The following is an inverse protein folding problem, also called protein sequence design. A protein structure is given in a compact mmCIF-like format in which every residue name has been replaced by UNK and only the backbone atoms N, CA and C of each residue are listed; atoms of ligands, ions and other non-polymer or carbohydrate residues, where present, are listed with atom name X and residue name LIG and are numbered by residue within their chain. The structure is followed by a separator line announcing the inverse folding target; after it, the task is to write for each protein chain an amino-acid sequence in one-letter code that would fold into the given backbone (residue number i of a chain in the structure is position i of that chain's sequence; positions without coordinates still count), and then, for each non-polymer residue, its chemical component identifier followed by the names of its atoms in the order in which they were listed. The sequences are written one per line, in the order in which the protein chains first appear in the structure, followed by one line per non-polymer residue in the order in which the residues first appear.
data_IF_365063334508
#
_entry.id   IF_365063334508
#
_cell.length_a   1.000
_cell.length_b   1.000
_cell.length_c   1.000
_cell.angle_alpha   90.00
_cell.angle_beta   90.00
_cell.angle_gamma   90.00
#
_symmetry.space_group_name_H-M   'P 1'
#
loop_
_entity.id
_entity.type
_entity.pdbx_description
1 polymer ?
#
# COMPACT_ATOMS: atom_id res chain seq x y z
N UNK A 1 13.02 18.57 18.57
CA UNK A 1 12.94 17.69 17.71
C UNK A 1 13.25 18.70 16.34
N UNK A 2 14.15 18.52 15.58
CA UNK A 2 14.27 19.46 13.78
C UNK A 2 14.13 18.50 13.07
N UNK A 3 13.08 18.21 12.28
CA UNK A 3 12.65 17.28 11.32
C UNK A 3 13.50 17.47 10.23
N UNK A 4 13.95 16.60 9.44
CA UNK A 4 14.73 16.99 8.18
C UNK A 4 14.12 17.25 7.15
N UNK A 5 14.60 18.21 6.20
CA UNK A 5 14.15 18.54 5.20
C UNK A 5 13.95 17.47 3.85
N UNK A 6 12.44 17.50 3.58
CA UNK A 6 12.12 16.46 2.46
C UNK A 6 12.31 17.30 0.97
N UNK A 7 12.80 16.92 0.45
CA UNK A 7 13.00 17.04 -1.20
C UNK A 7 12.58 16.39 -2.25
N UNK A 8 11.44 16.64 -2.88
CA UNK A 8 11.25 15.67 -4.14
C UNK A 8 11.48 16.70 -5.40
N UNK A 9 11.83 15.45 -6.06
CA UNK A 9 12.68 15.74 -7.37
C UNK A 9 14.11 15.92 -6.97
N UNK A 10 14.51 16.12 -6.28
CA UNK A 10 15.77 16.25 -5.58
C UNK A 10 16.15 18.01 -6.08
N UNK A 11 17.52 17.90 -5.64
CA UNK A 11 18.25 19.92 -6.32
C UNK A 11 18.30 20.35 -7.03
N UNK A 12 18.05 19.55 -8.86
CA UNK A 12 18.28 20.24 -9.35
C UNK A 12 19.91 19.72 -10.09
N UNK A 13 19.83 20.54 -10.82
CA UNK A 13 21.33 20.27 -11.76
C UNK A 13 22.81 20.47 -11.01
N UNK A 14 23.02 19.56 -10.97
CA UNK A 14 24.84 19.45 -9.71
C UNK A 14 24.25 18.72 -8.87
N UNK A 15 22.60 18.61 -8.42
CA UNK A 15 22.60 16.91 -8.00
C UNK A 15 22.06 16.31 -8.38
N UNK A 16 22.36 15.33 -8.23
CA UNK A 16 21.07 14.41 -9.43
C UNK A 16 20.05 14.26 -9.09
N UNK A 17 19.37 14.33 -9.84
CA UNK A 17 17.51 14.65 -9.47
C UNK A 17 16.89 13.69 -8.28
N UNK A 18 17.27 12.66 -7.24
CA UNK A 18 17.62 11.96 -6.34
C UNK A 18 16.81 12.81 -5.14
N UNK A 19 15.42 12.19 -4.92
CA UNK A 19 15.00 12.32 -3.67
C UNK A 19 16.13 12.69 -2.46
N UNK A 20 15.50 14.03 -1.69
CA UNK A 20 15.92 13.75 -0.39
C UNK A 20 14.87 13.03 0.72
N UNK A 21 14.92 11.85 0.59
CA UNK A 21 13.77 12.16 1.73
C UNK A 21 14.08 10.67 2.74
N UNK A 22 13.10 9.97 3.76
CA UNK A 22 13.42 9.21 4.33
C UNK A 22 12.15 8.28 4.77
N UNK A 23 11.94 7.35 4.58
CA UNK A 23 10.48 6.41 5.44
C UNK A 23 10.73 6.11 6.96
N UNK A 24 12.12 6.12 7.47
CA UNK A 24 12.15 5.93 8.96
C UNK A 24 11.60 7.41 10.15
N UNK A 25 10.85 7.09 11.26
CA UNK A 25 10.51 5.27 11.72
C UNK A 25 9.09 5.17 11.22
N UNK A 26 8.98 4.22 10.45
CA UNK A 26 7.69 3.88 9.75
C UNK A 26 7.16 3.07 10.33
N UNK A 27 5.69 3.52 11.05
CA UNK A 27 5.06 3.19 12.19
C UNK A 27 4.03 2.03 11.21
N UNK A 28 4.35 0.85 11.27
CA UNK A 28 3.49 -0.54 10.54
C UNK A 28 3.43 -1.35 12.10
N UNK A 29 2.65 -2.51 11.37
CA UNK A 29 2.28 -3.34 12.83
C UNK A 29 1.41 -4.24 11.54
N UNK A 30 1.72 -5.41 11.50
CA UNK A 30 0.72 -6.66 11.02
C UNK A 30 0.61 -7.71 11.57
N UNK A 31 -0.53 -8.34 11.80
CA UNK A 31 -0.99 -9.44 12.50
C UNK A 31 -1.69 -10.80 11.81
N UNK A 32 -1.38 -11.52 11.60
CA UNK A 32 -2.13 -12.59 10.75
C UNK A 32 -2.40 -13.95 11.62
N UNK A 33 -3.37 -13.96 11.57
CA UNK A 33 -4.14 -15.46 12.69
C UNK A 33 -4.42 -15.96 11.40
N UNK A 34 -4.16 -17.28 11.51
CA UNK A 34 -4.26 -18.32 10.01
C UNK A 34 -4.34 -19.87 11.28
N UNK A 35 -6.06 -20.22 10.74
CA UNK A 35 -6.37 -21.90 11.16
C UNK A 35 -6.37 -22.35 9.76
N UNK A 36 -5.90 -23.50 10.62
CA UNK A 36 -5.43 -24.41 8.95
C UNK A 36 -5.65 -25.85 9.23
N UNK A 37 -5.93 -27.10 8.54
CA UNK A 37 -5.96 -27.94 8.12
C UNK A 37 -5.60 -28.54 7.25
N UNK A 38 -4.70 -30.02 7.88
CA UNK A 38 -4.09 -30.39 6.31
C UNK A 38 -4.85 -32.22 6.32
N UNK A 39 -4.82 -32.67 5.74
CA UNK A 39 -5.39 -34.16 5.44
C UNK A 39 -4.23 -34.60 4.55
N UNK A 40 -4.03 -36.00 5.27
CA UNK A 40 -3.06 -36.61 3.91
C UNK A 40 -3.34 -38.21 4.18
N UNK A 41 -3.81 -38.75 2.94
CA UNK A 41 -4.20 -40.90 2.96
C UNK A 41 -3.32 -40.89 1.80
N UNK A 42 -2.86 -42.40 2.12
CA UNK A 42 -2.46 -43.09 1.09
C UNK A 42 -3.68 -44.41 0.86
N UNK A 43 -4.10 -44.64 -0.08
CA UNK A 43 -5.19 -45.79 -0.52
C UNK A 43 -5.32 -46.63 -1.85
N UNK A 44 -4.43 -47.30 -1.47
CA UNK A 44 -3.80 -48.36 -2.81
C UNK A 44 -2.97 -47.61 -3.06
N UNK A 45 -2.99 -46.92 -4.75
CA UNK A 45 -2.02 -46.93 -5.38
C UNK A 45 -2.00 -45.07 -5.47
N UNK A 46 -3.06 -44.30 -4.63
CA UNK A 46 -3.36 -42.71 -4.59
C UNK A 46 -2.69 -42.27 -3.18
N UNK A 47 -2.10 -41.39 -3.28
CA UNK A 47 -1.94 -40.59 -2.06
C UNK A 47 -2.90 -39.40 -2.38
N UNK A 48 -3.81 -39.17 -1.48
CA UNK A 48 -4.44 -37.68 -1.36
C UNK A 48 -3.59 -36.84 -0.48
N UNK A 49 -4.27 -35.51 -0.76
CA UNK A 49 -3.67 -34.16 0.33
C UNK A 49 -5.36 -33.64 0.39
N UNK A 50 -5.51 -32.96 1.28
CA UNK A 50 -6.37 -32.12 1.16
C UNK A 50 -6.21 -31.38 2.29
N UNK A 51 -6.98 -29.85 2.28
CA UNK A 51 -6.76 -28.94 3.32
C UNK A 51 -7.20 -27.98 3.02
N UNK A 52 -7.94 -26.63 4.15
CA UNK A 52 -8.32 -25.65 4.15
C UNK A 52 -7.48 -24.91 5.11
N UNK A 53 -7.72 -23.82 5.12
CA UNK A 53 -7.19 -22.23 5.28
C UNK A 53 -8.05 -21.44 5.40
N UNK A 54 -7.99 -20.65 6.79
CA UNK A 54 -8.92 -19.56 7.07
C UNK A 54 -7.96 -18.61 7.55
N UNK A 55 -7.85 -17.26 7.10
CA UNK A 55 -7.12 -16.08 8.16
C UNK A 55 -7.89 -15.50 8.23
N UNK A 56 -7.62 -14.75 8.83
CA UNK A 56 -8.13 -12.87 9.73
C UNK A 56 -6.69 -12.50 10.17
N UNK A 57 -6.85 -11.39 9.01
CA UNK A 57 -5.31 -10.56 8.86
C UNK A 57 -5.54 -8.91 8.93
N UNK A 58 -4.77 -8.20 9.84
CA UNK A 58 -4.67 -7.12 10.01
C UNK A 58 -3.50 -6.32 9.79
N UNK A 59 -3.70 -5.39 9.32
CA UNK A 59 -2.48 -4.60 9.24
C UNK A 59 -3.09 -2.96 9.68
N UNK A 60 -2.46 -2.17 10.39
CA UNK A 60 -2.51 -0.90 10.81
C UNK A 60 -1.07 -0.55 10.33
N UNK A 61 -0.83 1.03 9.30
CA UNK A 61 0.06 1.85 8.98
C UNK A 61 0.26 3.26 8.25
N UNK A 62 0.69 4.04 8.75
CA UNK A 62 0.38 5.73 7.93
C UNK A 62 0.18 5.15 6.47
N UNK A 63 -0.45 6.13 5.72
CA UNK A 63 -1.09 6.18 4.56
C UNK A 63 0.66 6.10 4.00
N UNK A 64 1.14 7.45 4.66
CA UNK A 64 2.10 8.13 4.05
C UNK A 64 3.57 7.48 4.81
N UNK A 65 4.80 7.95 4.42
CA UNK A 65 6.03 7.71 5.12
C UNK A 65 6.20 8.93 6.13
N UNK A 66 7.39 8.93 6.79
CA UNK A 66 7.58 9.90 7.96
C UNK A 66 7.96 11.20 7.39
N UNK A 67 8.63 10.49 6.66
CA UNK A 67 8.85 12.28 5.55
C UNK A 67 7.68 12.78 5.02
N UNK A 68 6.28 12.53 4.61
CA UNK A 68 5.00 12.90 4.40
C UNK A 68 4.49 13.89 6.29
N UNK A 69 5.10 13.31 7.23
CA UNK A 69 5.10 14.57 8.29
C UNK A 69 6.05 15.88 8.66
N UNK A 70 7.17 15.37 7.36
CA UNK A 70 8.11 16.99 7.51
C UNK A 70 7.66 17.83 6.24
N UNK A 71 7.98 18.95 6.40
CA UNK A 71 7.66 20.02 5.23
C UNK A 71 8.37 19.30 3.84
N UNK A 72 7.96 19.85 2.87
CA UNK A 72 8.41 18.61 1.41
C UNK A 72 8.63 19.88 0.98
N UNK A 73 10.29 19.97 -0.14
CA UNK A 73 10.74 20.84 -0.60
C UNK A 73 10.54 20.40 -2.18
N UNK A 74 10.24 21.42 -2.68
CA UNK A 74 10.33 20.86 -4.67
C UNK A 74 11.58 22.21 -5.31
N UNK A 75 11.45 21.71 -6.44
CA UNK A 75 12.12 22.78 -7.29
C UNK A 75 11.72 24.58 -7.28
N UNK A 76 12.92 25.06 -7.28
CA UNK A 76 12.57 26.24 -7.45
C UNK A 76 11.49 27.40 -7.02
N UNK A 77 11.07 27.91 -6.01
CA UNK A 77 9.70 29.37 -6.43
C UNK A 77 10.10 30.40 -7.63
N UNK A 78 9.14 30.64 -8.24
CA UNK A 78 8.61 31.47 -9.20
C UNK A 78 9.30 32.91 -8.74
N UNK A 79 10.22 33.26 -9.32
CA UNK A 79 11.16 34.35 -9.39
C UNK A 79 12.23 34.25 -8.15
N UNK A 80 12.36 33.06 -7.63
CA UNK A 80 13.50 33.17 -7.43
C UNK A 80 14.94 32.67 -8.35
N UNK A 81 16.87 33.59 -7.40
CA UNK A 81 17.64 33.46 -8.26
C UNK A 81 18.06 32.07 -8.19
N UNK A 82 18.75 31.14 -9.51
CA UNK A 82 19.07 30.14 -10.04
C UNK A 82 20.65 29.99 -9.83
N UNK A 83 21.83 29.48 -9.45
CA UNK A 83 22.59 29.29 -10.19
C UNK A 83 23.25 28.63 -10.99
N UNK A 84 22.22 27.68 -11.53
CA UNK A 84 22.70 26.13 -12.20
C UNK A 84 23.26 25.18 -11.65
N UNK A 85 23.51 25.15 -10.21
CA UNK A 85 24.07 24.27 -9.20
C UNK A 85 23.38 23.75 -8.27
N UNK A 86 22.15 23.07 -8.17
CA UNK A 86 20.98 22.81 -6.92
C UNK A 86 22.12 22.53 -5.75
N UNK A 87 23.15 21.99 -5.23
CA UNK A 87 23.51 21.86 -4.61
C UNK A 87 24.25 23.37 -3.88
N UNK A 88 24.55 24.08 -4.88
CA UNK A 88 25.20 25.61 -4.12
C UNK A 88 23.83 26.66 -3.87
N UNK A 89 22.26 26.08 -4.68
CA UNK A 89 21.42 26.35 -4.52
C UNK A 89 20.55 26.48 -2.96
N UNK A 90 20.54 24.63 -2.39
CA UNK A 90 20.37 24.35 -1.32
C UNK A 90 20.67 25.32 -0.02
N UNK A 91 22.42 26.07 -0.35
CA UNK A 91 22.88 26.65 0.57
C UNK A 91 23.23 28.13 0.62
N UNK A 92 22.64 28.72 -0.42
CA UNK A 92 22.03 29.84 -0.43
C UNK A 92 21.26 30.13 0.09
N UNK A 93 21.01 31.39 0.80
CA UNK A 93 19.98 32.09 1.36
C UNK A 93 19.33 33.43 0.88
N UNK A 94 19.34 33.40 -0.51
CA UNK A 94 18.65 33.89 -1.34
C UNK A 94 17.82 33.42 -2.43
N UNK A 95 17.73 31.92 -1.97
CA UNK A 95 17.07 31.30 -3.13
C UNK A 95 15.76 30.62 -2.12
N UNK A 96 14.83 30.54 -2.79
CA UNK A 96 13.68 30.16 -2.20
C UNK A 96 13.17 28.80 -2.73
N UNK A 97 12.67 28.36 -2.59
CA UNK A 97 12.09 26.82 -2.65
C UNK A 97 10.28 26.63 -2.58
N UNK A 98 9.87 25.94 -3.85
CA UNK A 98 8.43 25.60 -3.54
C UNK A 98 8.83 24.53 -1.82
N UNK A 99 7.49 24.29 -1.55
CA UNK A 99 7.54 24.08 -0.48
C UNK A 99 5.58 23.60 -0.01
N UNK A 100 5.22 22.35 0.42
CA UNK A 100 4.20 21.68 0.66
C UNK A 100 4.37 21.03 2.17
N UNK A 101 3.43 20.66 3.05
CA UNK A 101 3.28 19.92 3.89
C UNK A 101 1.56 19.13 3.92
N UNK A 102 1.45 18.01 4.22
CA UNK A 102 0.40 17.05 4.69
C UNK A 102 -0.47 17.75 5.70
N UNK A 103 -1.89 17.60 6.14
CA UNK A 103 -2.27 18.42 7.24
C UNK A 103 -2.41 17.31 8.32
N UNK A 104 -2.43 16.15 7.42
CA UNK A 104 -2.65 15.04 8.44
C UNK A 104 -2.33 13.68 7.46
N UNK A 105 -1.73 12.84 8.01
CA UNK A 105 -0.81 11.73 8.20
C UNK A 105 -2.00 10.62 8.81
N UNK A 106 -2.63 9.72 8.25
CA UNK A 106 -3.60 8.68 8.90
C UNK A 106 -3.55 7.76 9.09
N UNK A 107 -3.81 6.75 9.96
CA UNK A 107 -3.20 5.66 10.34
C UNK A 107 -4.47 4.49 9.64
N UNK A 108 -4.39 4.24 8.93
CA UNK A 108 -4.73 3.04 8.06
C UNK A 108 -4.87 1.64 9.19
N UNK A 109 -6.51 1.36 9.12
CA UNK A 109 -6.40 -0.47 10.01
C UNK A 109 -7.23 -1.13 9.21
N UNK A 110 -6.34 -1.75 7.96
CA UNK A 110 -6.99 -2.28 7.26
C UNK A 110 -7.17 -3.68 7.59
N UNK A 111 -8.36 -4.36 7.05
CA UNK A 111 -8.33 -5.77 7.75
C UNK A 111 -9.33 -6.61 6.71
N UNK A 112 -8.58 -7.72 6.25
CA UNK A 112 -8.88 -8.89 5.19
C UNK A 112 -9.28 -10.62 6.20
N UNK A 113 -9.70 -11.17 5.29
CA UNK A 113 -10.04 -12.53 5.39
C UNK A 113 -10.03 -13.62 4.28
N UNK A 114 -9.36 -14.33 4.28
CA UNK A 114 -9.15 -16.24 2.78
C UNK A 114 -9.50 -17.12 3.37
N UNK A 115 -10.54 -17.67 2.91
CA UNK A 115 -10.62 -18.62 2.85
C UNK A 115 -10.28 -19.11 1.67
N UNK A 116 -9.35 -20.74 1.85
CA UNK A 116 -8.74 -21.47 0.70
C UNK A 116 -9.13 -22.52 0.90
N UNK A 117 -9.24 -23.39 0.30
CA UNK A 117 -9.16 -25.24 -0.04
C UNK A 117 -8.37 -25.26 -1.05
N UNK A 118 -7.78 -26.57 -0.78
CA UNK A 118 -6.72 -27.46 -1.65
C UNK A 118 -7.24 -29.04 -2.21
N UNK A 119 -6.83 -28.91 -2.59
CA UNK A 119 -7.10 -30.53 -2.87
C UNK A 119 -5.89 -31.27 -3.90
N UNK A 120 -4.93 -32.73 -3.96
CA UNK A 120 -4.43 -32.75 -4.66
C UNK A 120 -4.03 -34.45 -4.80
N UNK A 121 -4.10 -35.33 -5.60
CA UNK A 121 -3.81 -36.10 -5.91
C UNK A 121 -2.59 -36.87 -6.73
N UNK A 122 -1.81 -38.03 -6.06
CA UNK A 122 -0.16 -38.53 -6.71
C UNK A 122 -0.71 -40.01 -6.78
N UNK A 123 -1.09 -40.28 -8.00
CA UNK A 123 -1.92 -41.45 -8.97
C UNK A 123 -0.53 -42.15 -9.26
N UNK A 124 -0.13 -43.36 -8.57
CA UNK A 124 0.96 -44.28 -9.23
C UNK A 124 -0.22 -45.37 -10.14
N UNK A 125 -0.02 -44.89 -11.80
CA UNK A 125 -0.70 -45.53 -12.47
C UNK A 125 -0.19 -47.30 -13.09
N UNK A 126 1.29 -47.10 -13.03
CA UNK A 126 2.25 -48.17 -12.73
C UNK A 126 3.62 -47.86 -11.99
N UNK A 127 4.14 -49.21 -11.59
CA UNK A 127 5.89 -49.21 -10.75
C UNK A 127 6.35 -47.96 -11.60
N UNK A 128 6.50 -47.86 -12.93
CA UNK A 128 7.23 -46.55 -13.74
C UNK A 128 6.53 -45.60 -14.24
N UNK A 129 5.26 -45.24 -14.06
CA UNK A 129 4.12 -43.87 -14.32
C UNK A 129 3.74 -43.76 -13.36
N UNK A 130 3.73 -42.13 -12.37
CA UNK A 130 3.12 -41.74 -11.68
C UNK A 130 2.38 -40.29 -12.25
N UNK A 131 0.98 -40.11 -11.96
CA UNK A 131 0.44 -38.77 -12.88
C UNK A 131 0.02 -38.44 -10.95
N UNK A 132 0.19 -36.96 -11.38
CA UNK A 132 0.08 -35.70 -10.03
C UNK A 132 -1.00 -34.98 -10.91
N UNK A 133 -1.76 -34.40 -10.24
CA UNK A 133 -3.10 -33.41 -10.37
C UNK A 133 -3.66 -32.65 -9.45
N UNK A 134 -3.83 -31.50 -9.13
CA UNK A 134 -4.77 -30.93 -7.92
C UNK A 134 -5.48 -30.04 -8.35
N UNK A 135 -6.15 -29.31 -7.79
CA UNK A 135 -7.22 -27.85 -7.27
C UNK A 135 -6.71 -27.40 -6.27
N UNK A 136 -6.39 -25.64 -6.33
CA UNK A 136 -6.93 -24.87 -5.25
C UNK A 136 -7.55 -23.83 -5.57
N UNK A 137 -8.44 -23.70 -4.39
CA UNK A 137 -9.44 -22.50 -4.54
C UNK A 137 -9.42 -21.41 -3.01
N UNK A 138 -9.26 -20.65 -3.79
CA UNK A 138 -9.15 -18.95 -2.64
C UNK A 138 -10.35 -17.97 -3.02
N UNK A 139 -11.50 -17.81 -2.25
CA UNK A 139 -12.09 -16.74 -1.64
C UNK A 139 -11.11 -15.79 -0.93
N UNK A 140 -10.39 -14.21 -1.59
CA UNK A 140 -10.07 -13.42 -1.20
C UNK A 140 -11.07 -11.83 -0.89
N UNK A 141 -11.58 -11.74 0.27
CA UNK A 141 -12.63 -11.16 0.13
C UNK A 141 -11.64 -9.47 -0.15
N UNK A 142 -12.94 -8.61 -0.22
CA UNK A 142 -12.19 -6.96 -0.16
C UNK A 142 -11.69 -6.90 1.10
N UNK A 143 -10.52 -6.28 1.59
CA UNK A 143 -10.22 -5.44 2.37
C UNK A 143 -10.64 -4.51 3.07
N UNK A 144 -10.99 -4.39 4.24
CA UNK A 144 -11.87 -2.60 4.55
C UNK A 144 -11.19 -2.39 5.55
N UNK A 145 -11.48 -0.87 6.39
CA UNK A 145 -10.88 -0.35 7.08
C UNK A 145 -11.85 -0.80 8.81
N UNK A 146 -11.01 -0.49 10.11
CA UNK A 146 -11.41 -0.87 10.75
C UNK A 146 -12.49 0.44 11.67
N UNK A 147 -12.32 1.49 10.84
CA UNK A 147 -12.95 2.71 11.88
C UNK A 147 -13.46 3.43 10.24
N UNK A 148 -13.74 2.62 9.30
CA UNK A 148 -14.63 3.02 8.39
C UNK A 148 -14.28 4.72 7.69
N UNK A 149 -12.96 4.67 7.98
CA UNK A 149 -12.87 6.13 7.31
C UNK A 149 -12.23 5.61 5.88
N UNK A 150 -13.04 5.16 5.29
CA UNK A 150 -12.22 5.13 3.61
C UNK A 150 -13.49 5.62 2.98
N UNK A 151 -12.81 6.05 1.73
CA UNK A 151 -13.31 6.65 0.38
C UNK A 151 -13.12 6.18 -0.84
N UNK A 152 -13.68 6.11 -1.83
CA UNK A 152 -13.65 5.34 -3.16
C UNK A 152 -13.75 6.28 -3.80
N UNK A 153 -13.11 6.52 -5.30
CA UNK A 153 -13.76 7.38 -6.47
C UNK A 153 -14.48 6.24 -7.47
N UNK A 154 -15.78 6.67 -7.90
CA UNK A 154 -16.55 5.87 -8.64
C UNK A 154 -16.69 6.90 -9.62
N UNK A 155 -16.36 6.60 -10.97
CA UNK A 155 -16.73 7.17 -11.99
C UNK A 155 -18.42 8.10 -12.38
N UNK A 156 -18.90 6.95 -12.05
CA UNK A 156 -20.72 7.01 -12.27
C UNK A 156 -21.18 7.92 -11.39
N UNK A 157 -21.09 8.13 -10.14
CA UNK A 157 -21.01 8.99 -9.44
C UNK A 157 -20.63 10.33 -9.38
N UNK A 158 -19.74 10.64 -10.50
CA UNK A 158 -18.90 12.21 -10.96
C UNK A 158 -20.28 12.74 -11.75
N UNK A 159 -20.75 14.07 -11.40
CA UNK A 159 -21.52 14.74 -11.95
C UNK A 159 -20.52 16.26 -12.33
N UNK A 160 -20.83 16.25 -13.64
CA UNK A 160 -20.38 17.05 -14.24
C UNK A 160 -20.80 18.87 -13.66
N UNK A 161 -21.90 19.23 -13.17
CA UNK A 161 -22.95 19.60 -12.43
C UNK A 161 -21.99 20.72 -11.18
N UNK A 162 -21.55 19.72 -10.64
CA UNK A 162 -20.78 19.70 -9.66
C UNK A 162 -19.21 20.71 -9.47
N UNK A 163 -18.56 20.59 -10.90
CA UNK A 163 -17.48 21.47 -11.04
C UNK A 163 -16.28 20.95 -10.58
N UNK A 164 -15.86 21.46 -9.80
CA UNK A 164 -14.31 21.22 -9.47
C UNK A 164 -14.53 20.99 -7.75
N UNK A 165 -15.68 20.47 -7.55
CA UNK A 165 -16.20 19.85 -6.11
C UNK A 165 -15.35 19.06 -5.80
N UNK A 166 -14.22 18.84 -5.17
CA UNK A 166 -13.41 18.30 -3.91
C UNK A 166 -13.98 16.64 -3.48
N UNK A 167 -15.26 17.23 -3.50
CA UNK A 167 -15.90 15.49 -3.04
C UNK A 167 -16.60 14.68 -4.13
N UNK A 168 -16.97 15.29 -5.91
CA UNK A 168 -17.37 14.64 -6.96
C UNK A 168 -16.83 14.05 -7.30
N UNK A 169 -17.82 12.11 -7.50
CA UNK A 169 -17.50 11.22 -7.51
C UNK A 169 -16.80 10.45 -6.32
N UNK A 170 -16.62 10.51 -5.47
CA UNK A 170 -16.06 9.99 -4.14
C UNK A 170 -17.77 9.59 -3.31
N UNK A 171 -17.16 8.27 -3.33
CA UNK A 171 -17.73 7.11 -2.52
C UNK A 171 -17.37 7.26 -0.63
N UNK A 172 -18.51 7.43 -0.18
CA UNK A 172 -17.74 7.29 1.78
C UNK A 172 -18.47 6.69 2.32
N UNK A 173 -18.48 5.98 3.44
CA UNK A 173 -19.51 5.05 4.22
C UNK A 173 -20.34 6.33 4.54
N UNK A 174 -21.73 5.59 4.69
CA UNK A 174 -22.92 6.30 5.30
C UNK A 174 -22.77 6.42 6.57
N UNK A 175 -22.90 7.84 7.02
CA UNK A 175 -22.54 8.37 7.98
C UNK A 175 -21.42 8.75 9.02
N UNK A 176 -20.25 8.81 7.75
CA UNK A 176 -19.43 9.47 8.12
C UNK A 176 -18.80 10.70 7.46
N UNK A 177 -18.17 11.59 8.18
CA UNK A 177 -17.33 12.76 7.95
C UNK A 177 -16.13 12.70 8.28
N UNK A 178 -15.21 12.98 6.56
CA UNK A 178 -13.76 13.27 7.07
C UNK A 178 -13.32 15.01 7.08
#
# INVERSE_FOLDING_TARGET
DLGYPVFWGGLGNGADSDDLWTQAPWHNNEQLFIYKDDFSKVMGNHTFKLGVLFSNNQKNELVNGSSEEAPNFGGLSSGSIDSTNGVFNALWNQVSWNASELQTNPFGQQRWHDVEFYYGDSWKIRRNLTFEYGFRWSFLRQPYVANDRISSFEPFAYDPSLGGDPCNGLTIVPGTDF
#
